data_IF_424382876843
#
_entry.id   IF_424382876843
#
_cell.length_a   1.000
_cell.length_b   1.000
_cell.length_c   1.000
_cell.angle_alpha   90.00
_cell.angle_beta   90.00
_cell.angle_gamma   90.00
#
_symmetry.space_group_name_H-M   'P 1'
#
loop_
_entity.id
_entity.type
_entity.pdbx_description
1 polymer ?
#
# COMPACT_ATOMS: atom_id res chain seq x y z
N UNK A 1 17.42 -11.02 19.28
CA UNK A 1 16.32 -10.89 19.98
C UNK A 1 15.94 -10.14 18.66
N UNK A 2 14.80 -9.88 18.24
CA UNK A 2 13.94 -9.34 16.98
C UNK A 2 13.61 -8.20 17.26
N UNK A 3 12.66 -7.24 16.64
CA UNK A 3 12.83 -6.04 16.78
C UNK A 3 11.56 -5.99 17.43
N UNK A 4 10.18 -7.01 16.80
CA UNK A 4 8.99 -7.21 17.44
C UNK A 4 9.54 -7.81 18.81
N UNK A 5 9.80 -8.34 19.75
CA UNK A 5 10.73 -8.72 21.11
C UNK A 5 11.04 -7.16 21.35
N UNK A 6 11.84 -6.66 21.19
CA UNK A 6 12.43 -5.30 21.71
C UNK A 6 11.16 -4.32 21.64
N UNK A 7 10.59 -4.67 20.62
CA UNK A 7 9.18 -3.63 20.87
C UNK A 7 8.23 -3.95 21.47
N UNK A 8 7.88 -4.98 22.25
CA UNK A 8 7.08 -5.36 23.43
C UNK A 8 7.41 -5.24 24.48
N UNK A 9 9.16 -5.93 24.52
CA UNK A 9 9.84 -5.26 26.00
C UNK A 9 9.89 -3.96 26.58
N UNK A 10 9.69 -2.90 25.41
CA UNK A 10 10.14 -1.60 25.86
C UNK A 10 8.86 -1.03 26.30
N UNK A 11 7.85 -1.15 25.14
CA UNK A 11 6.18 -0.82 25.39
C UNK A 11 6.36 -1.40 26.94
N UNK A 12 5.86 -2.40 26.39
CA UNK A 12 5.14 -3.10 28.15
C UNK A 12 6.08 -2.10 29.69
N UNK A 13 7.13 -2.26 29.75
CA UNK A 13 8.17 -1.33 30.84
C UNK A 13 7.77 0.37 30.52
N UNK A 14 7.24 0.75 29.56
CA UNK A 14 7.34 2.35 29.81
C UNK A 14 5.74 2.94 29.41
N UNK A 15 5.23 1.62 29.02
CA UNK A 15 3.95 2.52 28.33
C UNK A 15 3.94 3.49 26.94
N UNK A 16 5.23 3.26 26.64
CA UNK A 16 5.09 3.94 25.33
C UNK A 16 5.79 3.60 24.15
N UNK A 17 5.01 3.87 22.70
CA UNK A 17 5.11 2.87 21.90
C UNK A 17 6.43 3.79 20.76
N UNK A 18 6.68 5.20 21.59
CA UNK A 18 7.39 5.87 20.39
C UNK A 18 9.34 5.40 21.45
N UNK A 19 8.90 4.99 22.80
CA UNK A 19 10.74 5.28 23.08
C UNK A 19 11.30 3.51 22.48
N UNK A 20 9.73 2.74 22.53
CA UNK A 20 9.55 1.54 22.28
C UNK A 20 10.71 1.23 20.72
N UNK A 21 10.29 2.52 19.87
CA UNK A 21 10.26 2.71 18.71
C UNK A 21 11.52 3.30 18.11
N UNK A 22 11.96 3.80 19.54
CA UNK A 22 13.98 4.55 19.66
C UNK A 22 14.66 3.64 20.17
N UNK A 23 14.17 2.51 20.55
CA UNK A 23 14.93 1.16 21.60
C UNK A 23 15.24 0.90 19.90
N UNK A 24 13.83 0.08 19.24
CA UNK A 24 14.20 -0.65 17.56
C UNK A 24 15.26 -0.18 16.98
N UNK A 25 14.96 1.27 16.36
CA UNK A 25 15.81 2.11 15.24
C UNK A 25 16.77 1.90 15.89
N UNK A 26 16.84 2.41 17.00
CA UNK A 26 19.05 2.56 17.31
C UNK A 26 19.65 0.98 17.43
N UNK A 27 18.53 -0.34 17.80
CA UNK A 27 19.42 -1.14 17.13
C UNK A 27 19.07 -1.83 15.92
N UNK A 28 18.22 -1.47 15.63
CA UNK A 28 18.48 -2.01 13.97
C UNK A 28 19.53 -0.93 12.98
N UNK A 29 19.43 -0.03 13.25
CA UNK A 29 20.62 0.86 12.92
C UNK A 29 22.27 0.50 13.37
N UNK A 30 22.35 -0.22 14.67
CA UNK A 30 23.52 -0.70 14.69
C UNK A 30 23.64 -2.21 14.16
N UNK A 31 22.27 -3.07 13.72
CA UNK A 31 22.72 -4.30 12.92
C UNK A 31 23.12 -3.83 11.71
N UNK A 32 22.69 -3.14 10.92
CA UNK A 32 22.98 -2.65 9.35
C UNK A 32 24.29 -1.60 9.30
N UNK A 33 24.69 -0.75 10.28
CA UNK A 33 25.64 -0.22 10.34
C UNK A 33 25.56 0.94 10.21
N UNK A 34 24.17 1.35 9.65
CA UNK A 34 23.66 2.60 9.22
C UNK A 34 23.42 2.77 7.88
N UNK A 35 23.51 1.86 6.69
CA UNK A 35 23.16 1.69 5.58
C UNK A 35 22.10 2.87 5.03
N UNK A 36 22.81 3.57 3.65
CA UNK A 36 22.29 4.76 3.05
C UNK A 36 21.83 4.39 2.21
N UNK A 37 22.50 3.18 1.10
CA UNK A 37 21.75 3.70 -0.39
C UNK A 37 20.98 1.87 -0.70
N UNK A 38 20.09 2.36 -1.44
CA UNK A 38 19.12 1.51 -1.83
C UNK A 38 19.55 -0.21 -1.79
N UNK A 39 21.09 -0.72 -3.31
CA UNK A 39 21.26 -1.17 -2.76
C UNK A 39 21.55 -2.24 -2.20
N UNK A 40 22.20 -1.56 -1.01
CA UNK A 40 22.31 -2.67 0.58
C UNK A 40 21.05 -2.28 1.11
N UNK A 41 20.42 -1.82 1.28
CA UNK A 41 18.69 -1.88 1.77
C UNK A 41 18.22 -3.69 0.70
N UNK A 42 18.48 -3.08 -0.14
CA UNK A 42 17.87 -4.47 -1.51
C UNK A 42 18.44 -5.84 -0.63
N UNK A 43 20.01 -5.90 -0.44
CA UNK A 43 20.64 -6.82 -0.42
C UNK A 43 20.41 -7.36 1.25
N UNK A 44 20.09 -6.56 2.18
CA UNK A 44 19.94 -6.33 3.29
C UNK A 44 18.23 -7.35 3.35
N UNK A 45 17.44 -6.86 2.77
CA UNK A 45 16.17 -7.53 2.98
C UNK A 45 15.29 -8.17 2.06
N UNK A 46 15.81 -8.49 0.92
CA UNK A 46 15.86 -9.56 0.08
C UNK A 46 16.95 -10.48 -0.48
N UNK A 47 16.50 -11.80 -0.74
CA UNK A 47 16.99 -12.41 -1.47
C UNK A 47 17.81 -11.97 -2.90
N UNK A 48 18.74 -11.64 -3.29
CA UNK A 48 19.27 -11.18 -4.47
C UNK A 48 20.10 -12.18 -4.60
N UNK A 49 19.78 -12.86 -6.00
CA UNK A 49 20.82 -13.24 -6.94
C UNK A 49 22.11 -12.76 -7.61
N UNK A 50 23.10 -13.85 -8.08
CA UNK A 50 24.23 -13.58 -8.81
C UNK A 50 24.01 -12.71 -9.75
N UNK A 51 22.96 -12.35 -10.14
CA UNK A 51 22.45 -10.88 -11.81
C UNK A 51 21.87 -9.86 -11.00
N UNK A 52 21.97 -9.59 -9.76
CA UNK A 52 21.09 -8.50 -9.12
C UNK A 52 19.53 -8.76 -9.13
N UNK A 53 19.19 -10.38 -9.71
CA UNK A 53 17.64 -10.26 -9.46
C UNK A 53 16.81 -10.52 -8.18
N UNK A 54 16.00 -9.93 -7.73
CA UNK A 54 15.16 -10.12 -5.97
C UNK A 54 14.51 -11.59 -6.23
N UNK A 55 14.75 -12.35 -5.42
CA UNK A 55 14.21 -14.14 -5.84
C UNK A 55 13.09 -13.90 -4.45
N UNK A 56 12.94 -13.21 -3.25
CA UNK A 56 12.54 -13.56 -2.47
C UNK A 56 13.01 -12.57 -1.50
N UNK A 57 11.48 -11.99 -0.68
CA UNK A 57 11.96 -11.51 0.63
C UNK A 57 12.64 -12.45 1.80
N UNK A 58 13.43 -11.51 2.19
CA UNK A 58 14.37 -12.52 3.37
C UNK A 58 13.70 -12.36 4.98
N UNK A 59 14.19 -13.25 5.87
CA UNK A 59 13.65 -13.27 7.35
C UNK A 59 13.96 -11.78 7.60
N UNK A 60 15.24 -11.12 7.12
CA UNK A 60 14.91 -9.27 7.86
C UNK A 60 14.07 -8.67 7.16
N UNK A 61 13.59 -8.60 6.27
CA UNK A 61 12.37 -7.83 5.74
C UNK A 61 11.22 -8.68 6.24
N UNK A 62 10.86 -9.33 6.59
CA UNK A 62 9.50 -10.25 7.60
C UNK A 62 9.66 -9.80 9.05
N UNK A 63 11.06 -9.43 9.44
CA UNK A 63 11.22 -9.16 10.94
C UNK A 63 10.65 -7.65 10.86
N UNK A 64 11.13 -6.88 9.69
CA UNK A 64 10.95 -5.43 9.58
C UNK A 64 9.35 -5.50 9.56
N UNK A 65 8.75 -6.18 8.61
CA UNK A 65 7.44 -5.36 8.56
C UNK A 65 6.39 -6.10 9.47
N UNK A 66 6.66 -7.41 10.40
CA UNK A 66 6.29 -7.60 11.03
C UNK A 66 6.22 -6.36 12.50
N UNK A 67 7.40 -6.03 12.64
CA UNK A 67 7.26 -4.94 13.88
C UNK A 67 6.45 -3.52 13.40
N UNK A 68 6.77 -3.42 12.22
CA UNK A 68 5.55 -2.43 11.67
C UNK A 68 3.97 -2.61 11.64
N UNK A 69 3.58 -3.74 11.36
CA UNK A 69 2.57 -3.93 11.28
C UNK A 69 1.89 -3.93 12.87
N UNK A 70 2.84 -3.91 14.32
CA UNK A 70 3.23 -3.94 15.48
C UNK A 70 2.74 -2.73 16.11
N UNK A 71 3.65 -1.88 15.11
CA UNK A 71 4.07 -0.68 15.64
C UNK A 71 2.33 0.20 15.34
N UNK A 72 2.10 0.10 14.13
CA UNK A 72 1.47 0.59 14.04
C UNK A 72 0.11 0.50 14.71
N UNK A 73 -0.70 -0.80 14.80
CA UNK A 73 -1.61 -1.09 15.72
C UNK A 73 -1.44 -0.14 17.45
N UNK A 74 -0.72 0.15 17.43
CA UNK A 74 -0.52 0.77 18.95
C UNK A 74 0.42 2.19 18.54
N UNK A 75 -0.09 2.74 17.33
CA UNK A 75 -0.05 4.68 17.94
C UNK A 75 -1.35 5.58 17.20
N UNK A 76 -1.39 6.36 16.91
CA UNK A 76 -1.71 7.30 16.65
C UNK A 76 -1.33 8.13 15.00
N UNK A 77 -1.92 8.89 14.21
CA UNK A 77 -1.44 9.03 12.89
C UNK A 77 -0.43 10.19 13.47
N UNK A 78 -0.88 11.13 14.49
CA UNK A 78 -0.01 11.86 15.13
C UNK A 78 1.36 11.47 15.42
N UNK A 79 1.69 10.28 15.86
CA UNK A 79 2.85 9.52 16.25
C UNK A 79 3.80 9.17 15.02
N UNK A 80 2.93 8.88 14.13
CA UNK A 80 3.51 8.09 13.15
C UNK A 80 4.25 9.11 12.20
N UNK A 81 3.32 10.47 11.90
CA UNK A 81 4.83 11.75 11.18
C UNK A 81 5.04 12.22 12.71
N UNK A 82 5.40 12.21 13.80
CA UNK A 82 6.53 12.36 14.69
C UNK A 82 7.43 11.43 14.45
N UNK A 83 7.25 10.30 14.05
CA UNK A 83 8.33 8.86 13.86
C UNK A 83 8.95 9.35 12.55
N UNK A 84 8.61 9.79 11.67
CA UNK A 84 9.28 10.24 10.01
C UNK A 84 10.57 10.13 9.74
N UNK A 85 11.20 10.90 10.87
CA UNK A 85 12.31 11.02 10.85
C UNK A 85 13.37 10.28 11.71
N UNK A 86 12.55 8.99 12.12
CA UNK A 86 13.81 8.08 12.35
C UNK A 86 13.99 7.23 11.01
N UNK A 87 15.45 6.77 10.99
CA UNK A 87 16.15 5.89 10.20
C UNK A 87 15.39 4.16 9.91
N UNK A 88 14.52 4.22 11.07
CA UNK A 88 13.69 2.72 10.77
C UNK A 88 12.62 2.42 10.03
N UNK A 89 12.11 4.21 10.18
CA UNK A 89 11.11 4.26 9.51
C UNK A 89 11.43 4.70 7.37
N UNK A 90 12.67 5.30 7.24
CA UNK A 90 13.50 5.49 5.72
C UNK A 90 13.58 3.78 5.46
N UNK A 91 13.85 2.53 6.14
CA UNK A 91 14.14 1.99 5.89
C UNK A 91 12.98 0.69 5.71
N UNK A 92 12.23 1.37 6.25
CA UNK A 92 10.67 0.76 5.96
C UNK A 92 9.85 1.06 4.86
N UNK A 93 10.39 2.36 4.69
CA UNK A 93 9.51 2.98 2.83
C UNK A 93 10.52 2.10 1.91
N UNK A 94 11.59 2.29 1.97
CA UNK A 94 12.53 1.57 1.23
C UNK A 94 12.29 0.16 0.61
N UNK A 95 11.85 -0.40 2.35
CA UNK A 95 12.32 -2.14 1.66
C UNK A 95 10.64 -2.28 1.39
N UNK A 96 9.22 -1.62 1.82
CA UNK A 96 8.16 -1.32 1.07
C UNK A 96 8.32 -1.21 -0.44
N UNK A 97 8.89 -0.28 -1.15
CA UNK A 97 9.09 0.43 -2.41
C UNK A 97 9.70 -1.03 -3.27
N UNK A 98 10.38 -1.71 -2.69
CA UNK A 98 11.41 -2.32 -3.67
C UNK A 98 10.22 -3.86 -3.46
N UNK A 99 9.29 -4.03 -1.80
CA UNK A 99 8.48 -5.38 -2.58
C UNK A 99 7.31 -5.10 -3.87
N UNK A 100 7.20 -3.86 -3.49
CA UNK A 100 6.10 -3.30 -4.37
C UNK A 100 6.12 -3.67 -6.13
N UNK A 101 7.36 -3.08 -5.78
CA UNK A 101 8.42 -3.48 -7.56
C UNK A 101 8.30 -4.89 -8.01
N UNK A 102 9.20 -5.53 -7.35
CA UNK A 102 9.35 -6.89 -7.16
C UNK A 102 7.93 -7.81 -7.11
N UNK A 103 6.86 -7.54 -7.03
CA UNK A 103 5.82 -8.42 -6.80
C UNK A 103 5.05 -7.91 -8.04
N UNK A 104 5.40 -6.62 -8.72
CA UNK A 104 4.78 -6.22 -9.80
C UNK A 104 5.24 -6.73 -11.08
N UNK A 105 6.56 -7.21 -10.69
CA UNK A 105 7.28 -7.96 -11.85
C UNK A 105 6.45 -8.79 -11.98
N UNK A 106 6.50 -10.28 -10.93
CA UNK A 106 6.36 -11.44 -10.61
C UNK A 106 4.48 -11.13 -10.82
N UNK A 107 3.54 -11.13 -10.64
CA UNK A 107 1.72 -10.64 -11.04
C UNK A 107 2.04 -10.75 -12.74
N UNK A 108 2.40 -9.72 -13.26
CA UNK A 108 2.65 -9.11 -14.60
C UNK A 108 3.29 -10.27 -15.56
N UNK A 109 4.42 -10.86 -15.21
CA UNK A 109 4.79 -12.21 -15.77
C UNK A 109 3.72 -13.58 -16.01
N UNK A 110 2.69 -13.54 -14.67
CA UNK A 110 1.48 -14.23 -14.73
C UNK A 110 0.44 -14.29 -15.37
N UNK A 111 0.31 -12.69 -16.12
CA UNK A 111 -1.07 -12.30 -16.96
C UNK A 111 -0.64 -12.48 -18.35
N UNK A 112 -2.27 -12.92 -18.81
CA UNK A 112 -2.52 -13.12 -20.48
C UNK A 112 -2.15 -11.37 -20.63
N UNK A 113 -1.75 -11.32 -22.37
CA UNK A 113 -1.89 -10.23 -22.90
C UNK A 113 -2.93 -9.40 -22.76
N UNK A 114 -3.93 -10.23 -22.65
CA UNK A 114 -5.29 -9.16 -22.71
C UNK A 114 -5.47 -8.98 -21.36
N UNK A 115 -5.24 -9.39 -20.07
CA UNK A 115 -5.16 -9.22 -18.72
C UNK A 115 -4.09 -7.91 -18.77
N UNK A 116 -2.91 -7.87 -19.44
CA UNK A 116 -1.90 -6.49 -19.70
C UNK A 116 -2.41 -5.49 -20.79
N UNK A 117 -3.12 -5.72 -21.16
CA UNK A 117 -4.15 -4.72 -22.08
C UNK A 117 -5.08 -3.84 -21.33
N UNK A 118 -6.00 -4.78 -20.44
CA UNK A 118 -6.91 -4.09 -19.43
C UNK A 118 -6.00 -3.69 -17.67
N UNK A 119 -4.71 -3.70 -17.81
CA UNK A 119 -4.15 -2.63 -17.13
C UNK A 119 -4.18 -1.83 -17.39
N UNK A 120 -2.96 -2.08 -18.34
CA UNK A 120 -2.72 -0.47 -18.82
C UNK A 120 -4.19 0.72 -19.03
N UNK A 121 -4.77 0.32 -19.89
CA UNK A 121 -5.79 0.83 -19.85
C UNK A 121 -6.87 1.70 -18.06
N UNK A 122 -6.84 0.42 -17.66
CA UNK A 122 -7.23 1.10 -15.90
C UNK A 122 -6.03 2.13 -15.58
N UNK A 123 -5.04 1.77 -15.42
CA UNK A 123 -3.75 2.45 -14.86
C UNK A 123 -4.15 4.12 -16.09
N UNK A 124 -3.92 4.13 -17.10
CA UNK A 124 -4.17 5.16 -17.93
C UNK A 124 -5.72 6.15 -17.68
N UNK A 125 -6.28 5.18 -17.49
CA UNK A 125 -8.08 6.05 -16.77
C UNK A 125 -7.95 6.50 -15.56
N UNK A 126 -7.26 6.05 -14.22
CA UNK A 126 -6.93 6.07 -13.21
C UNK A 126 -6.63 7.56 -13.11
N UNK A 127 -5.28 7.61 -13.88
CA UNK A 127 -4.01 8.65 -13.78
C UNK A 127 -4.62 10.09 -14.88
N UNK A 128 -5.60 9.66 -15.88
CA UNK A 128 -5.99 11.00 -16.39
C UNK A 128 -6.74 12.01 -15.30
N UNK A 129 -7.81 12.03 -14.41
CA UNK A 129 -8.29 13.08 -13.59
C UNK A 129 -7.59 13.59 -12.59
N UNK A 130 -7.75 15.05 -12.30
CA UNK A 130 -6.68 15.80 -11.52
C UNK A 130 -7.62 15.45 -10.21
N UNK A 131 -6.53 15.45 -9.38
CA UNK A 131 -6.93 15.66 -7.64
C UNK A 131 -7.90 14.21 -7.15
N UNK A 132 -7.07 13.06 -7.76
CA UNK A 132 -7.55 11.69 -6.99
C UNK A 132 -7.01 11.88 -5.55
N UNK A 133 -8.18 11.02 -5.11
CA UNK A 133 -7.87 10.54 -3.64
C UNK A 133 -7.74 8.99 -2.86
N UNK A 134 -8.46 8.03 -3.70
CA UNK A 134 -8.71 7.05 -3.47
C UNK A 134 -9.16 5.98 -4.26
N UNK A 135 -8.36 5.06 -4.49
CA UNK A 135 -8.84 3.88 -5.30
C UNK A 135 -9.67 2.55 -4.21
N UNK A 136 -10.29 2.22 -4.81
CA UNK A 136 -11.30 1.18 -3.89
C UNK A 136 -11.97 -0.26 -4.60
N UNK A 137 -11.21 -0.88 -4.21
CA UNK A 137 -11.53 -2.74 -4.11
C UNK A 137 -13.21 -2.82 -4.02
N UNK A 138 -13.81 -3.14 -4.44
CA UNK A 138 -15.05 -3.64 -4.30
C UNK A 138 -15.18 -5.36 -4.64
N UNK A 139 -15.51 -5.76 -3.52
CA UNK A 139 -16.14 -7.74 -4.04
C UNK A 139 -17.61 -7.84 -3.37
N UNK A 140 -17.89 -8.93 -4.64
CA UNK A 140 -19.39 -9.17 -4.25
C UNK A 140 -19.12 -10.21 -3.18
N UNK A 141 -19.92 -10.00 -2.00
CA UNK A 141 -20.36 -10.72 -0.88
C UNK A 141 -22.22 -10.91 -0.90
N UNK A 142 -22.07 -12.07 -1.28
CA UNK A 142 -23.96 -12.53 -1.40
C UNK A 142 -24.12 -11.64 -2.36
N UNK A 143 -25.53 -11.37 -2.01
CA UNK A 143 -26.14 -10.18 -3.61
C UNK A 143 -25.55 -8.81 -3.64
N UNK A 144 -24.57 -8.58 -2.57
CA UNK A 144 -23.94 -6.91 -2.82
C UNK A 144 -22.54 -6.51 -2.92
N UNK A 145 -21.94 -5.91 -3.14
CA UNK A 145 -20.78 -5.02 -2.66
C UNK A 145 -20.27 -4.65 -1.61
N UNK A 146 -19.19 -4.89 -1.03
CA UNK A 146 -18.33 -4.23 0.15
C UNK A 146 -17.31 -4.33 -0.26
N UNK A 147 -17.06 -3.05 0.29
CA UNK A 147 -15.20 -2.40 -0.02
C UNK A 147 -14.85 -3.64 0.84
N UNK A 148 -13.48 -4.16 0.42
CA UNK A 148 -12.59 -5.39 0.30
C UNK A 148 -11.19 -4.24 0.49
N UNK A 149 -10.67 -3.45 -0.18
CA UNK A 149 -9.50 -2.81 0.34
C UNK A 149 -9.66 -1.20 -0.48
N UNK A 150 -9.51 -0.25 0.19
CA UNK A 150 -8.98 1.35 0.34
C UNK A 150 -7.34 1.61 -0.39
N UNK A 151 -6.80 2.14 -0.97
CA UNK A 151 -5.83 2.70 -1.26
C UNK A 151 -5.56 4.30 -1.90
N UNK A 152 -4.74 5.09 -0.91
CA UNK A 152 -4.79 6.33 -1.40
C UNK A 152 -3.81 6.49 -2.68
N UNK A 153 -4.57 7.60 -3.37
CA UNK A 153 -3.99 8.01 -4.61
C UNK A 153 -3.06 9.49 -4.34
N UNK A 154 -2.87 10.39 -3.93
CA UNK A 154 -1.97 11.54 -3.90
C UNK A 154 -1.05 11.23 -4.11
N UNK A 155 -0.18 10.48 -4.32
CA UNK A 155 1.08 10.17 -5.02
C UNK A 155 0.86 9.17 -6.59
N UNK A 156 0.04 9.07 -6.70
CA UNK A 156 -0.15 8.40 -7.91
C UNK A 156 0.33 9.18 -9.42
N UNK A 157 -0.09 10.37 -9.51
CA UNK A 157 0.50 11.51 -10.24
C UNK A 157 1.76 11.50 -10.62
N UNK A 158 2.73 11.07 -9.72
CA UNK A 158 4.13 11.49 -9.49
C UNK A 158 5.03 10.35 -10.41
N UNK A 159 5.24 11.11 -11.49
CA UNK A 159 6.27 9.68 -12.63
C UNK A 159 7.44 9.42 -12.16
N UNK A 160 7.96 10.04 -10.94
CA UNK A 160 9.09 9.60 -10.27
C UNK A 160 9.10 8.49 -9.98
N UNK A 161 7.53 8.17 -9.01
CA UNK A 161 7.08 7.56 -8.05
C UNK A 161 6.75 6.10 -8.33
N UNK A 162 7.99 5.16 -9.58
CA UNK A 162 7.94 3.98 -9.51
C UNK A 162 6.68 2.94 -8.63
N UNK A 163 7.22 2.85 -7.31
CA UNK A 163 6.86 2.32 -5.86
C UNK A 163 5.56 2.19 -6.30
N UNK A 164 4.44 3.14 -5.81
CA UNK A 164 3.53 3.87 -5.86
C UNK A 164 2.55 3.39 -6.97
N UNK A 165 2.79 3.49 -8.01
CA UNK A 165 2.02 3.22 -9.23
C UNK A 165 2.34 1.78 -8.89
N UNK A 166 3.09 1.02 -9.10
CA UNK A 166 3.58 -0.75 -8.92
C UNK A 166 2.32 -1.23 -7.81
N UNK A 167 2.43 -0.43 -6.83
CA UNK A 167 1.64 -0.88 -5.03
C UNK A 167 0.07 -0.61 -6.29
N UNK A 168 -0.31 0.40 -6.74
CA UNK A 168 -1.82 0.46 -7.34
C UNK A 168 -1.75 -0.44 -8.37
N UNK A 169 -1.42 -0.83 -8.68
CA UNK A 169 -1.08 -1.98 -9.92
C UNK A 169 -0.97 -3.42 -9.57
N UNK A 170 -0.36 -3.79 -8.54
CA UNK A 170 -1.00 -4.83 -7.53
C UNK A 170 -1.96 -5.01 -7.43
N UNK A 171 -2.85 -4.24 -6.84
CA UNK A 171 -3.95 -4.30 -5.92
C UNK A 171 -5.39 -4.04 -7.54
N UNK A 172 -4.71 -3.93 -8.65
CA UNK A 172 -5.85 -3.70 -9.86
C UNK A 172 -5.35 -5.47 -10.25
N UNK A 173 -4.21 -5.94 -10.27
CA UNK A 173 -4.24 -7.39 -10.73
C UNK A 173 -4.87 -8.22 -9.45
N UNK A 174 -4.78 -8.19 -8.58
CA UNK A 174 -5.82 -9.00 -7.94
C UNK A 174 -7.20 -9.24 -8.32
N UNK A 175 -7.47 -8.10 -8.53
CA UNK A 175 -9.16 -8.33 -9.19
C UNK A 175 -9.33 -8.92 -10.91
N UNK A 176 -8.44 -9.41 -11.53
CA UNK A 176 -8.31 -10.03 -12.34
C UNK A 176 -8.77 -11.77 -12.42
N UNK A 177 -8.32 -11.96 -10.72
CA UNK A 177 -7.89 -13.70 -10.14
C UNK A 177 -9.43 -13.41 -9.30
N UNK A 178 -9.79 -11.95 -8.43
CA UNK A 178 -10.94 -12.72 -7.94
C UNK A 178 -12.26 -11.97 -8.65
N UNK A 179 -12.10 -11.28 -9.32
CA UNK A 179 -13.50 -10.53 -10.01
C UNK A 179 -14.14 -9.28 -9.11
N UNK A 180 -14.35 -8.48 -9.36
CA UNK A 180 -15.46 -7.19 -8.61
C UNK A 180 -15.28 -6.37 -9.43
N UNK A 181 -15.20 -4.76 -8.51
CA UNK A 181 -15.25 -3.39 -9.05
C UNK A 181 -13.36 -2.83 -8.48
N UNK A 182 -13.26 -2.12 -9.58
CA UNK A 182 -12.20 -1.25 -9.28
C UNK A 182 -12.51 0.33 -9.35
N UNK A 183 -12.97 1.08 -8.74
CA UNK A 183 -13.17 2.31 -8.85
C UNK A 183 -12.46 3.62 -7.94
N UNK A 184 -12.67 4.38 -8.64
CA UNK A 184 -11.96 5.75 -7.82
C UNK A 184 -12.42 6.64 -7.71
N UNK A 185 -12.12 7.51 -6.37
CA UNK A 185 -12.66 8.76 -6.20
C UNK A 185 -11.87 9.85 -6.87
N UNK A 186 -12.45 11.22 -7.03
CA UNK A 186 -12.18 12.27 -7.35
C UNK A 186 -12.41 13.15 -6.68
N UNK A 187 -11.95 14.00 -6.22
CA UNK A 187 -12.35 15.49 -5.49
C UNK A 187 -11.37 15.52 -4.42
N UNK A 188 -11.60 17.06 -4.14
CA UNK A 188 -10.98 18.24 -2.87
C UNK A 188 -11.35 17.39 -1.83
N UNK A 189 -10.62 17.22 -0.65
CA UNK A 189 -10.93 17.04 0.52
C UNK A 189 -11.96 17.92 1.51
N UNK A 190 -13.05 17.45 1.83
CA UNK A 190 -14.30 18.40 2.90
C UNK A 190 -14.66 19.40 1.38
N UNK A 191 -14.80 19.04 -0.16
CA UNK A 191 -15.81 19.28 -1.26
C UNK A 191 -16.60 18.10 -1.59
N UNK A 192 -17.72 18.67 -1.63
CA UNK A 192 -18.98 17.97 -2.36
C UNK A 192 -19.16 18.74 -3.61
N UNK A 193 -19.67 18.20 -4.84
CA UNK A 193 -20.02 16.58 -4.89
C UNK A 193 -18.22 15.65 -5.71
N UNK A 194 -18.19 14.70 -4.61
CA UNK A 194 -17.31 13.97 -5.53
C UNK A 194 -17.69 13.22 -6.22
N UNK A 195 -16.67 12.84 -7.45
CA UNK A 195 -16.81 12.50 -8.63
C UNK A 195 -16.04 10.73 -8.25
N UNK A 196 -17.27 9.65 -8.97
CA UNK A 196 -16.69 8.27 -8.76
C UNK A 196 -16.63 7.78 -10.36
N UNK A 197 -15.90 6.81 -10.46
CA UNK A 197 -15.49 6.30 -11.78
C UNK A 197 -15.37 5.11 -11.62
N UNK A 198 -15.02 4.11 -12.25
CA UNK A 198 -14.81 2.61 -11.55
C UNK A 198 -15.26 1.50 -13.16
N UNK A 199 -14.66 0.42 -12.83
CA UNK A 199 -14.73 -0.53 -13.95
C UNK A 199 -15.42 -2.26 -13.42
N UNK A 200 -15.63 -2.54 -13.66
CA UNK A 200 -16.17 -3.89 -13.42
C UNK A 200 -15.29 -4.89 -13.86
N UNK A 201 -14.23 -5.99 -13.08
CA UNK A 201 -13.25 -6.54 -13.55
C UNK A 201 -13.51 -7.76 -13.72
N UNK A 202 -13.29 -8.70 -14.57
CA UNK A 202 -13.18 -9.97 -14.11
C UNK A 202 -12.20 -10.79 -15.11
N UNK A 203 -12.20 -11.80 -15.46
CA UNK A 203 -10.70 -12.70 -15.34
C UNK A 203 -9.83 -12.16 -16.89
N UNK A 204 -10.93 -11.86 -17.88
CA UNK A 204 -10.07 -11.18 -19.14
C UNK A 204 -11.18 -10.12 -20.00
N UNK A 205 -12.10 -9.43 -18.67
CA UNK A 205 -12.66 -8.50 -19.14
C UNK A 205 -12.88 -7.59 -18.36
N UNK A 206 -12.67 -6.39 -18.87
CA UNK A 206 -12.61 -4.50 -18.16
C UNK A 206 -13.81 -4.03 -18.30
N UNK A 207 -15.50 -3.97 -18.13
CA UNK A 207 -16.25 -2.99 -18.56
C UNK A 207 -16.46 -1.71 -17.78
N UNK A 208 -16.75 -0.72 -18.15
CA UNK A 208 -16.80 0.52 -17.65
C UNK A 208 -18.10 0.44 -17.03
N UNK A 209 -18.50 0.90 -15.79
CA UNK A 209 -18.92 0.78 -14.90
C UNK A 209 -20.08 2.06 -15.47
N UNK A 210 -21.60 2.11 -15.75
CA UNK A 210 -22.30 3.73 -15.44
C UNK A 210 -22.59 4.29 -14.64
N UNK A 211 -23.16 5.22 -15.19
CA UNK A 211 -22.92 6.40 -13.81
C UNK A 211 -24.06 6.46 -12.75
N UNK A 212 -25.19 6.14 -12.78
CA UNK A 212 -26.38 5.46 -12.10
C UNK A 212 -26.02 4.30 -11.74
N UNK A 213 -24.78 2.91 -11.85
CA UNK A 213 -24.54 2.24 -11.29
C UNK A 213 -23.84 2.48 -10.15
N UNK A 214 -22.75 3.31 -10.55
CA UNK A 214 -21.77 4.15 -9.06
C UNK A 214 -22.40 4.91 -8.34
N UNK A 215 -23.25 5.82 -8.75
CA UNK A 215 -24.26 6.54 -7.96
C UNK A 215 -25.01 5.84 -7.34
N UNK A 216 -25.39 4.35 -6.80
CA UNK A 216 -26.01 3.44 -6.22
C UNK A 216 -24.73 2.95 -4.68
N UNK A 217 -23.20 2.95 -6.09
CA UNK A 217 -22.71 2.11 -4.90
C UNK A 217 -21.34 3.67 -3.97
N UNK A 218 -22.24 4.71 -4.17
CA UNK A 218 -21.45 5.75 -3.52
C UNK A 218 -21.79 6.04 -2.46
N UNK A 219 -23.07 5.17 -1.23
CA UNK A 219 -23.15 5.12 -0.27
C UNK A 219 -22.07 4.26 0.19
N UNK A 220 -22.06 2.93 -0.46
CA UNK A 220 -21.18 1.86 -0.08
C UNK A 220 -19.61 2.29 -0.02
N UNK A 221 -19.18 3.44 -1.00
CA UNK A 221 -17.77 3.92 -0.97
C UNK A 221 -17.60 4.92 0.03
N UNK A 222 -18.42 6.16 -0.06
CA UNK A 222 -18.04 7.19 1.14
C UNK A 222 -18.31 7.23 2.31
N UNK A 223 -19.64 5.68 2.98
CA UNK A 223 -19.75 5.43 4.16
C UNK A 223 -18.47 4.37 4.68
N UNK A 224 -18.01 3.68 3.93
CA UNK A 224 -16.75 2.99 4.54
C UNK A 224 -15.45 3.46 4.26
N UNK A 225 -15.67 4.68 3.40
CA UNK A 225 -14.35 5.43 3.49
C UNK A 225 -14.31 6.27 4.80
N UNK A 226 -15.38 7.10 5.36
CA UNK A 226 -15.49 7.87 6.46
C UNK A 226 -15.30 6.51 7.47
N UNK A 227 -15.87 5.75 7.16
CA UNK A 227 -15.54 4.47 8.89
C UNK A 227 -14.50 3.78 8.79
N UNK A 228 -13.44 4.22 7.30
CA UNK A 228 -12.09 3.25 7.37
C UNK A 228 -11.55 4.81 7.24
N UNK A 229 -11.38 6.34 6.89
CA UNK A 229 -10.50 7.15 7.57
C UNK A 229 -10.17 6.84 8.99
N UNK A 230 -11.58 6.72 9.68
CA UNK A 230 -11.78 6.42 11.28
C UNK A 230 -11.11 5.55 11.76
N UNK A 231 -10.85 4.59 10.92
CA UNK A 231 -10.22 3.21 11.21
C UNK A 231 -8.93 2.72 10.85
N UNK A 232 -8.75 3.53 9.50
CA UNK A 232 -7.60 3.15 8.82
C UNK A 232 -6.64 4.42 8.22
N UNK A 233 -5.57 4.70 9.30
CA UNK A 233 -4.10 5.01 8.63
C UNK A 233 -3.68 3.68 8.27
N UNK A 234 -4.19 2.85 7.82
CA UNK A 234 -3.62 1.36 7.27
C UNK A 234 -4.25 0.91 5.60
N UNK A 235 -2.99 1.45 5.06
CA UNK A 235 -3.36 0.92 3.91
C UNK A 235 -2.11 1.37 2.26
N UNK A 236 -1.27 2.36 3.04
CA UNK A 236 0.08 2.74 2.21
C UNK A 236 1.18 2.37 2.69
N UNK A 237 1.91 2.19 1.57
CA UNK A 237 3.29 2.90 1.76
C UNK A 237 4.16 2.84 3.04
N UNK A 238 4.27 3.21 4.34
CA UNK A 238 5.07 4.10 5.19
C UNK A 238 5.24 5.51 4.54
N UNK A 239 4.60 5.98 5.16
CA UNK A 239 4.72 7.81 4.67
C UNK A 239 6.39 7.66 4.54
N UNK A 240 6.71 8.84 3.23
CA UNK A 240 7.90 9.12 3.07
C UNK A 240 8.69 9.50 4.18
N UNK A 241 9.93 10.34 4.62
CA UNK A 241 10.27 10.92 5.87
C UNK A 241 10.13 12.64 5.20
#
# INVERSE_FOLDING_TARGET
MHLIEIFMDEFYKENSALNALVRCNKVLRRRMRGIREVEECERYCFYVGDNGEIRAPSEKYTEIMGFWELYRENVSEKDIETAKDYWIMEMLYESSCIEAMWENGNYKAKLTKQQLKNLEKLVKEIHKPISKKYLVLLRRVEETYKVWKITNLDRFDDEVLFAERAHVENQIMQMFRLGGIVAWVVGREGLTPQRIYGYKVFKEQCEKCSREYLERLKNVILVNNELTEKAKGKGNLPGHP
#
